data_IF_282116428078
#
_entry.id   IF_282116428078
#
_cell.length_a   1.000
_cell.length_b   1.000
_cell.length_c   1.000
_cell.angle_alpha   90.00
_cell.angle_beta   90.00
_cell.angle_gamma   90.00
#
_symmetry.space_group_name_H-M   'P 1'
#
loop_
_entity.id
_entity.type
_entity.pdbx_description
1 polymer ?
#
# COMPACT_ATOMS: atom_id res chain seq x y z
N UNK A 1 -16.60 2.15 13.56
CA UNK A 1 -16.26 3.40 12.52
C UNK A 1 -15.76 3.24 11.45
N UNK A 2 -15.78 3.68 10.41
CA UNK A 2 -15.49 4.05 9.31
C UNK A 2 -14.01 4.68 8.90
N UNK A 3 -12.89 3.76 9.06
CA UNK A 3 -11.76 4.52 8.56
C UNK A 3 -11.21 4.58 7.17
N UNK A 4 -10.41 5.32 6.80
CA UNK A 4 -10.47 5.58 5.32
C UNK A 4 -9.03 5.97 4.96
N UNK A 5 -8.11 5.05 4.22
CA UNK A 5 -6.64 5.17 4.43
C UNK A 5 -6.14 5.37 2.82
N UNK A 6 -4.89 5.62 2.64
CA UNK A 6 -4.49 5.67 1.21
C UNK A 6 -3.25 4.50 1.54
N UNK A 7 -2.79 3.85 0.47
CA UNK A 7 -1.89 3.38 0.33
C UNK A 7 -1.28 3.67 -0.60
N UNK A 8 0.09 3.53 -0.94
CA UNK A 8 1.07 3.51 -1.91
C UNK A 8 1.21 2.46 -2.63
N UNK A 9 1.14 1.64 -3.70
CA UNK A 9 1.84 0.85 -4.26
C UNK A 9 2.64 0.93 -5.52
N UNK A 10 3.90 0.17 -5.55
CA UNK A 10 5.12 1.07 -5.98
C UNK A 10 5.59 -0.72 -6.87
N UNK A 11 5.05 -0.31 -8.08
CA UNK A 11 5.57 -1.89 -8.76
C UNK A 11 6.81 -2.06 -9.43
N UNK A 12 7.45 -2.91 -9.31
CA UNK A 12 9.37 -2.61 -9.18
C UNK A 12 9.37 -3.60 -10.71
N UNK A 13 8.60 -3.15 -11.89
CA UNK A 13 8.83 -3.75 -12.93
C UNK A 13 10.28 -3.81 -13.54
N UNK A 14 11.06 -4.43 -13.71
CA UNK A 14 12.62 -4.13 -14.31
C UNK A 14 11.95 -4.11 -16.09
N UNK A 15 11.72 -3.04 -16.32
CA UNK A 15 11.00 -3.18 -17.91
C UNK A 15 12.40 -3.04 -18.68
N UNK A 16 12.56 -4.75 -19.46
CA UNK A 16 13.99 -5.22 -20.42
C UNK A 16 13.62 -3.93 -21.36
N UNK A 17 13.78 -2.73 -21.63
CA UNK A 17 13.73 -1.51 -22.06
C UNK A 17 14.46 -0.52 -22.03
N UNK A 18 15.82 -0.93 -23.66
CA UNK A 18 17.10 -0.27 -23.00
C UNK A 18 17.53 1.19 -22.52
N UNK A 19 17.09 1.02 -21.64
CA UNK A 19 18.00 2.38 -20.99
C UNK A 19 18.75 1.80 -19.80
N UNK A 20 20.31 1.88 -19.27
CA UNK A 20 20.35 1.84 -17.94
C UNK A 20 20.51 2.99 -16.90
N UNK A 21 19.06 3.49 -16.44
CA UNK A 21 18.99 4.21 -15.21
C UNK A 21 17.76 4.74 -15.05
N UNK A 22 16.66 4.02 -15.72
CA UNK A 22 15.41 4.47 -14.98
C UNK A 22 14.33 3.32 -14.50
N UNK A 23 14.67 3.29 -13.11
CA UNK A 23 13.46 2.39 -12.72
C UNK A 23 12.24 2.95 -12.61
N UNK A 24 11.65 2.71 -13.61
CA UNK A 24 9.87 3.54 -13.79
C UNK A 24 9.22 2.85 -13.10
N UNK A 25 9.26 2.90 -12.08
CA UNK A 25 8.51 2.28 -11.13
C UNK A 25 7.33 2.79 -10.77
N UNK A 26 5.97 2.30 -11.35
CA UNK A 26 5.25 2.67 -11.84
C UNK A 26 4.06 3.21 -10.01
N UNK A 27 4.05 4.14 -10.03
CA UNK A 27 3.29 4.04 -8.23
C UNK A 27 1.86 4.40 -8.63
N UNK A 28 0.96 3.98 -7.69
CA UNK A 28 -0.77 4.12 -7.82
C UNK A 28 -0.96 4.13 -5.84
N UNK A 29 -1.96 5.20 -6.17
CA UNK A 29 -2.38 5.55 -4.88
C UNK A 29 -3.76 4.54 -4.86
N UNK A 30 -3.77 3.78 -3.73
CA UNK A 30 -5.21 2.97 -3.47
C UNK A 30 -5.86 3.58 -2.81
N UNK A 31 -7.22 3.91 -2.65
CA UNK A 31 -7.71 3.96 -1.55
C UNK A 31 -8.37 2.83 -0.83
N UNK A 32 -8.39 2.60 0.39
CA UNK A 32 -8.96 1.33 1.14
C UNK A 32 -9.55 2.00 2.06
N UNK A 33 -10.89 1.60 2.37
CA UNK A 33 -11.67 1.46 3.33
C UNK A 33 -11.81 0.55 4.41
N UNK A 34 -11.47 0.57 5.57
CA UNK A 34 -11.78 -0.36 6.91
C UNK A 34 -13.30 0.58 7.90
N UNK A 35 -13.72 -0.94 7.61
CA UNK A 35 -14.90 -0.57 8.93
C UNK A 35 -14.52 -1.85 10.29
N UNK A 36 -13.82 -1.27 11.10
CA UNK A 36 -13.65 -1.76 12.77
C UNK A 36 -14.29 -0.38 13.72
N UNK A 37 -14.39 -1.66 14.97
CA UNK A 37 -15.08 -0.93 15.73
C UNK A 37 -13.79 -0.64 16.78
N UNK A 38 -12.33 -0.84 16.31
CA UNK A 38 -11.52 -1.37 17.19
C UNK A 38 -10.11 0.07 16.83
N UNK A 39 -9.02 0.46 17.39
CA UNK A 39 -8.50 1.42 16.92
C UNK A 39 -7.38 0.98 16.40
N UNK A 40 -7.48 1.25 15.05
CA UNK A 40 -6.56 0.57 14.00
C UNK A 40 -5.14 1.44 14.41
N UNK A 41 -5.33 2.21 14.93
CA UNK A 41 -3.85 3.43 15.44
C UNK A 41 -2.62 1.94 16.05
N UNK A 42 -3.18 1.29 16.37
CA UNK A 42 -2.18 -0.13 16.89
C UNK A 42 -1.51 -0.31 15.56
N UNK A 43 0.42 -0.08 16.08
CA UNK A 43 1.14 -0.24 15.17
C UNK A 43 1.07 -2.00 14.77
N UNK A 44 0.45 -2.75 15.49
CA UNK A 44 0.36 -4.62 15.12
C UNK A 44 -0.63 -4.84 14.57
N UNK A 45 -2.01 -3.56 14.20
CA UNK A 45 -2.78 -3.45 13.57
C UNK A 45 -2.85 -2.92 11.90
N UNK A 46 -1.79 -2.05 11.97
CA UNK A 46 -1.14 -1.45 10.82
C UNK A 46 -0.59 -2.50 10.18
N UNK A 47 0.44 -3.25 10.38
CA UNK A 47 1.11 -4.38 9.89
C UNK A 47 0.04 -5.13 9.41
N UNK A 48 -0.76 -5.78 10.23
CA UNK A 48 -1.32 -6.70 10.08
C UNK A 48 -2.51 -6.65 8.52
N UNK A 49 -2.97 -5.10 8.33
CA UNK A 49 -3.79 -4.73 7.77
C UNK A 49 -3.18 -4.36 6.27
N UNK A 50 -1.70 -4.26 6.32
CA UNK A 50 -0.66 -3.69 5.54
C UNK A 50 -0.29 -5.23 4.51
N UNK A 51 -0.32 -6.49 5.46
CA UNK A 51 -0.15 -7.75 5.07
C UNK A 51 -1.25 -8.84 4.11
N UNK A 52 -2.44 -8.02 4.66
CA UNK A 52 -3.68 -8.63 4.29
C UNK A 52 -3.62 -7.66 2.69
N UNK A 53 -3.30 -6.47 2.93
CA UNK A 53 -3.73 -5.75 1.69
C UNK A 53 -2.53 -6.08 0.63
N UNK A 54 -1.55 -6.49 0.93
CA UNK A 54 -0.11 -6.60 -0.04
C UNK A 54 -0.58 -8.90 -0.59
N UNK A 55 -0.86 -9.65 0.43
CA UNK A 55 -1.15 -10.61 -0.07
C UNK A 55 -2.71 -10.58 -1.31
N UNK A 56 -3.60 -9.95 -0.85
CA UNK A 56 -4.85 -10.09 -2.21
C UNK A 56 -4.53 -8.98 -3.46
N UNK A 57 -3.21 -7.81 -3.19
CA UNK A 57 -2.97 -7.58 -4.30
C UNK A 57 -1.81 -8.29 -5.23
N UNK A 58 -0.39 -9.18 -4.35
CA UNK A 58 -0.36 -10.30 -4.92
C UNK A 58 -0.96 -11.41 -5.45
N UNK A 59 -1.62 -11.89 -5.26
CA UNK A 59 -3.00 -12.74 -5.85
C UNK A 59 -3.81 -12.38 -6.85
N UNK A 60 -4.50 -11.04 -6.66
CA UNK A 60 -5.24 -10.66 -7.57
C UNK A 60 -4.34 -10.28 -8.95
N UNK A 61 -2.88 -9.61 -8.67
CA UNK A 61 -2.13 -8.76 -10.09
C UNK A 61 -1.02 -9.87 -10.18
N UNK A 62 -1.13 -11.13 -9.74
CA UNK A 62 0.19 -12.40 -10.32
C UNK A 62 1.26 -11.84 -10.21
N UNK A 63 1.79 -10.65 -9.36
CA UNK A 63 2.99 -10.11 -9.43
C UNK A 63 3.67 -10.05 -8.19
N UNK A 64 4.81 -10.54 -7.89
CA UNK A 64 5.71 -10.55 -7.03
C UNK A 64 6.45 -9.33 -6.22
N UNK A 65 6.66 -8.14 -7.71
CA UNK A 65 7.47 -6.91 -7.65
C UNK A 65 6.13 -5.78 -7.32
N UNK A 66 5.11 -6.32 -6.54
CA UNK A 66 4.83 -4.91 -5.54
C UNK A 66 5.34 -4.69 -4.30
N UNK A 67 5.64 -3.47 -4.29
CA UNK A 67 5.98 -2.99 -2.11
C UNK A 67 4.60 -1.95 -2.12
N UNK A 68 4.27 -2.64 -1.25
CA UNK A 68 2.79 -2.19 -0.56
C UNK A 68 3.36 -1.05 0.78
N UNK A 69 3.32 0.59 0.54
CA UNK A 69 3.75 1.42 1.47
C UNK A 69 2.30 2.04 1.85
N UNK A 70 2.45 2.39 3.48
CA UNK A 70 1.66 3.04 3.63
C UNK A 70 1.65 4.78 3.06
N UNK A 71 1.08 5.05 2.81
CA UNK A 71 0.93 6.48 2.41
C UNK A 71 1.00 7.85 3.31
N UNK A 72 2.30 8.14 3.74
CA UNK A 72 1.79 9.43 5.22
C UNK A 72 1.60 10.39 4.34
N UNK A 73 0.29 10.87 4.76
CA UNK A 73 -0.69 12.24 4.81
C UNK A 73 0.73 13.13 5.52
N UNK A 74 0.36 14.28 4.67
CA UNK A 74 1.30 15.62 5.12
C UNK A 74 1.03 15.72 6.62
N UNK A 75 0.24 15.37 7.51
CA UNK A 75 -0.07 15.67 8.89
C UNK A 75 0.83 14.37 9.74
N UNK A 76 1.53 13.67 8.92
CA UNK A 76 2.01 12.41 9.50
C UNK A 76 0.61 11.37 9.89
N UNK A 77 -0.04 11.03 9.98
CA UNK A 77 -1.08 10.87 10.30
C UNK A 77 -1.74 9.75 9.13
N UNK A 78 -1.76 8.23 9.29
CA UNK A 78 -2.17 7.26 8.66
C UNK A 78 -3.40 6.97 8.38
N UNK A 79 -4.01 7.35 9.73
CA UNK A 79 -5.44 6.92 10.09
C UNK A 79 -6.21 8.36 11.11
N UNK A 80 -7.10 8.32 9.84
CA UNK A 80 -8.19 9.60 10.52
C UNK A 80 -9.42 8.55 11.07
N UNK A 81 -9.57 8.59 12.18
CA UNK A 81 -11.16 8.24 13.07
C UNK A 81 -12.01 8.96 12.70
#
# INVERSE_FOLDING_TARGET
MEQRFFILLIFTGISYGIVPGVITGQQQIVRVKVQSNEDVNDPAMKEAILEQVNQKLKDHLKTENITVKWRKQPDGVVFHK
#
